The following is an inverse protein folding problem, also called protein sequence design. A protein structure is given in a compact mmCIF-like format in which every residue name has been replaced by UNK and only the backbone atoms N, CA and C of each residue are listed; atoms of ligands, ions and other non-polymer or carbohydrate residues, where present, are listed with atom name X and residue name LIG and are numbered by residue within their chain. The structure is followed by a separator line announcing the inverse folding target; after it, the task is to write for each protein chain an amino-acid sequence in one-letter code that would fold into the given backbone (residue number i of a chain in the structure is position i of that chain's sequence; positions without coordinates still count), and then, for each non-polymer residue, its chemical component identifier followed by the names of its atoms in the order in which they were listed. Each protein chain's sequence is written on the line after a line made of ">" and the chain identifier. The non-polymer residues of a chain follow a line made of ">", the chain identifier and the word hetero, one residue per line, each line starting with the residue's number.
data_IF_608519027761
#
_entry.id   IF_608519027761
#
_cell.length_a   1.000
_cell.length_b   1.000
_cell.length_c   1.000
_cell.angle_alpha   90.00
_cell.angle_beta   90.00
_cell.angle_gamma   90.00
#
_symmetry.space_group_name_H-M   'P 1'
#
loop_
_entity.id
_entity.type
_entity.pdbx_description
1 polymer ?
#
# COMPACT_ATOMS: atom_id res chain seq x y z
N UNK A 1 1.09 -14.89 -4.12
CA UNK A 1 1.24 -13.83 -5.00
C UNK A 1 1.00 -12.85 -4.32
N UNK A 2 1.12 -11.29 -5.09
CA UNK A 2 1.28 -9.81 -4.54
C UNK A 2 -0.21 -9.69 -4.29
N UNK A 3 -0.87 -9.24 -2.97
CA UNK A 3 -2.05 -8.97 -2.55
C UNK A 3 -2.22 -7.47 -3.39
N UNK A 4 -3.03 -7.24 -4.40
CA UNK A 4 -3.46 -5.91 -4.91
C UNK A 4 -4.29 -5.06 -3.65
N UNK A 5 -4.05 -4.47 -2.51
CA UNK A 5 -4.98 -4.06 -1.58
C UNK A 5 -5.57 -3.22 -2.01
N UNK A 6 -7.16 -2.20 -2.18
CA UNK A 6 -7.81 -1.50 -2.22
C UNK A 6 -7.18 0.10 -2.12
N UNK A 7 -6.58 -0.04 -1.01
CA UNK A 7 -6.64 1.27 -0.25
C UNK A 7 -5.40 1.68 0.39
N UNK A 8 -5.06 2.91 0.89
CA UNK A 8 -4.23 3.26 1.74
C UNK A 8 -4.72 2.74 3.01
N UNK A 9 -3.48 2.35 3.63
CA UNK A 9 -4.10 1.73 5.02
C UNK A 9 -4.01 3.03 6.25
N UNK A 10 -3.02 4.08 5.79
CA UNK A 10 -3.05 5.31 6.39
C UNK A 10 -4.15 6.30 6.23
N UNK A 11 -5.02 6.72 4.90
CA UNK A 11 -5.83 7.61 4.87
C UNK A 11 -7.17 7.10 4.40
N UNK A 12 -6.62 5.99 4.06
CA UNK A 12 -7.61 5.05 3.27
C UNK A 12 -8.12 5.75 1.96
N UNK A 13 -7.36 6.48 1.28
CA UNK A 13 -7.30 6.22 -0.48
C UNK A 13 -7.53 5.35 -1.14
N UNK A 14 -8.42 5.50 -1.73
CA UNK A 14 -8.27 4.34 -3.14
C UNK A 14 -7.48 4.32 -4.12
N UNK A 15 -6.86 3.06 -3.81
CA UNK A 15 -5.70 2.79 -4.78
C UNK A 15 -6.06 1.56 -5.58
N UNK A 16 -6.71 1.78 -6.88
CA UNK A 16 -7.02 0.84 -7.67
C UNK A 16 -5.76 -0.09 -8.05
N UNK A 17 -5.77 -1.24 -8.59
CA UNK A 17 -4.25 -2.30 -9.14
C UNK A 17 -3.89 -1.27 -10.24
N UNK A 18 -4.54 -0.39 -10.74
CA UNK A 18 -3.45 0.00 -11.68
C UNK A 18 -2.88 1.58 -11.56
N UNK A 19 -3.01 1.63 -10.18
CA UNK A 19 -2.39 3.31 -9.62
C UNK A 19 -1.22 3.19 -9.45
N UNK A 20 -1.06 4.12 -9.96
CA UNK A 20 0.98 4.65 -9.68
C UNK A 20 0.99 5.14 -8.58
N UNK A 21 0.68 5.16 -7.91
CA UNK A 21 0.44 6.32 -6.41
C UNK A 21 0.46 5.20 -5.41
N UNK A 22 0.53 3.68 -5.82
CA UNK A 22 0.27 2.83 -4.46
C UNK A 22 2.07 2.57 -4.03
N UNK A 23 1.99 2.81 -2.37
CA UNK A 23 3.32 1.88 -2.47
C UNK A 23 3.73 0.72 -1.32
N UNK A 24 4.44 -0.40 -1.01
CA UNK A 24 4.10 -1.82 -1.14
C UNK A 24 5.73 -1.93 0.25
N UNK A 25 5.54 -2.15 1.34
CA UNK A 25 6.48 -3.01 1.99
C UNK A 25 6.56 -4.17 1.50
N UNK A 26 7.65 -5.34 2.36
CA UNK A 26 7.93 -6.34 2.14
C UNK A 26 6.88 -7.53 2.57
N UNK A 27 5.59 -6.17 3.16
CA UNK A 27 4.62 -7.68 4.14
C UNK A 27 3.68 -7.24 3.35
N UNK A 28 3.40 -6.31 1.62
CA UNK A 28 2.38 -5.95 1.41
C UNK A 28 1.82 -4.83 1.79
N UNK A 29 1.96 -4.34 3.02
CA UNK A 29 1.25 -3.40 3.49
C UNK A 29 1.38 -1.87 2.48
N UNK A 30 -0.20 -1.46 2.53
CA UNK A 30 0.35 -1.05 1.30
C UNK A 30 -0.54 1.10 1.88
N UNK A 31 0.35 1.93 0.89
CA UNK A 31 0.45 3.13 1.66
C UNK A 31 0.08 3.91 0.23
N UNK A 32 -0.60 5.02 0.24
CA UNK A 32 -0.06 5.90 -1.41
C UNK A 32 0.56 6.85 -1.17
N UNK A 33 1.46 7.34 -1.89
CA UNK A 33 2.44 8.26 -1.54
C UNK A 33 2.70 9.31 -1.21
N UNK A 34 1.19 9.96 -1.22
CA UNK A 34 1.33 10.94 -0.18
C UNK A 34 1.95 10.97 1.17
N UNK A 35 1.23 9.83 1.72
CA UNK A 35 1.17 9.26 3.85
C UNK A 35 2.84 8.73 3.64
N UNK A 36 3.61 7.91 2.51
CA UNK A 36 4.65 7.51 2.84
C UNK A 36 5.32 9.26 2.73
N UNK A 37 5.33 10.04 2.00
CA UNK A 37 6.53 10.88 2.00
C UNK A 37 6.14 12.21 3.18
N UNK A 38 5.04 12.05 3.36
CA UNK A 38 4.92 12.73 4.93
C UNK A 38 4.22 12.72 6.16
N UNK A 39 4.25 11.52 6.17
CA UNK A 39 3.29 11.11 7.14
C UNK A 39 4.81 9.96 7.55
N UNK A 40 4.72 8.90 7.03
CA UNK A 40 5.71 7.74 7.04
C UNK A 40 7.08 7.82 6.93
N UNK A 41 7.45 8.86 5.86
CA UNK A 41 8.76 9.12 6.03
C UNK A 41 9.57 7.92 5.45
N UNK A 42 9.25 7.27 4.36
CA UNK A 42 9.64 5.83 3.73
C UNK A 42 9.65 4.77 4.13
N UNK A 43 9.21 4.79 5.63
CA UNK A 43 9.26 3.37 6.53
C UNK A 43 7.79 2.62 6.67
N UNK A 44 7.43 1.80 6.87
CA UNK A 44 6.40 0.97 6.84
C UNK A 44 6.39 1.05 8.66
N UNK A 45 5.17 1.11 9.00
CA UNK A 45 4.60 1.69 10.68
C UNK A 45 4.42 -0.18 10.96
N UNK A 46 3.95 -0.61 10.14
CA UNK A 46 4.28 -2.11 10.89
C UNK A 46 5.21 -2.61 10.75
N UNK A 47 6.31 -3.11 10.09
CA UNK A 47 7.14 -4.09 10.03
C UNK A 47 8.27 -3.67 9.66
N UNK A 48 8.52 -1.73 9.75
CA UNK A 48 10.08 -0.92 9.69
C UNK A 48 11.21 -1.28 8.22
N UNK A 49 9.91 -2.00 7.07
CA UNK A 49 10.88 -1.97 6.36
C UNK A 49 10.67 -0.75 4.87
N UNK A 50 11.32 -0.59 4.12
CA UNK A 50 11.26 0.47 2.95
C UNK A 50 9.83 -0.03 2.59
N UNK A 51 9.40 1.46 1.50
CA UNK A 51 8.45 1.60 0.66
C UNK A 51 8.51 1.50 -0.78
N UNK A 52 8.09 1.12 -1.40
CA UNK A 52 8.38 1.16 -3.08
C UNK A 52 7.34 0.91 -3.79
N UNK A 53 7.49 1.46 -4.93
CA UNK A 53 6.41 1.45 -6.13
C UNK A 53 6.05 0.16 -6.12
N UNK A 54 4.55 0.24 -5.75
CA UNK A 54 3.77 -1.19 -6.21
C UNK A 54 3.32 -1.53 -7.85
N UNK A 55 3.70 -2.53 -7.84
CA UNK A 55 3.77 -3.19 -9.41
C UNK A 55 2.64 -3.00 -9.77
N UNK A 56 2.23 -3.16 -11.54
CA UNK A 56 1.18 -3.12 -11.93
C UNK A 56 0.86 -4.45 -12.45
N UNK A 57 -0.49 -4.91 -12.09
CA UNK A 57 -1.01 -6.31 -12.67
C UNK A 57 -1.50 -5.61 -13.82
N UNK A 58 -0.90 -6.36 -15.39
CA UNK A 58 -1.58 -5.83 -16.03
C UNK A 58 -3.46 -6.59 -16.45
N UNK A 59 -4.11 -6.04 -17.12
CA UNK A 59 -5.63 -6.47 -17.12
C UNK A 59 -6.22 -7.77 -16.95
N UNK A 60 -5.29 -8.12 -18.33
CA UNK A 60 -5.33 -9.78 -18.98
C UNK A 60 -5.12 -10.21 -17.36
N UNK A 61 -4.33 -10.17 -16.79
CA UNK A 61 -4.42 -10.82 -15.67
C UNK A 61 -4.90 -10.80 -14.23
N UNK A 62 -5.50 -9.66 -14.43
CA UNK A 62 -6.60 -8.89 -13.21
C UNK A 62 -7.61 -9.87 -13.60
N UNK A 63 -8.20 -10.47 -14.72
CA UNK A 63 -9.21 -11.46 -14.83
C UNK A 63 -9.11 -12.37 -14.03
N UNK A 64 -8.01 -13.02 -14.32
CA UNK A 64 -7.88 -14.29 -12.86
C UNK A 64 -7.87 -14.27 -11.86
N UNK A 65 -6.65 -13.03 -12.17
CA UNK A 65 -6.32 -12.38 -10.71
C UNK A 65 -6.20 -11.62 -9.92
N UNK A 66 -8.12 -10.81 -9.63
CA UNK A 66 -8.33 -9.91 -9.23
C UNK A 66 -7.49 -9.53 -8.13
N UNK A 67 -7.86 -8.19 -8.14
CA UNK A 67 -7.94 -7.15 -6.56
C UNK A 67 -8.26 -7.60 -5.40
N UNK A 68 -7.39 -7.35 -4.31
CA UNK A 68 -8.14 -7.72 -3.31
C UNK A 68 -8.99 -6.49 -2.77
N UNK A 69 -10.06 -7.08 -2.32
CA UNK A 69 -11.55 -6.01 -1.89
C UNK A 69 -11.39 -5.80 -0.14
N UNK A 70 -10.44 -5.89 0.27
CA UNK A 70 -11.18 -6.55 1.84
C UNK A 70 -9.67 -4.74 2.00
N UNK A 71 -10.54 -3.73 2.46
CA UNK A 71 -10.06 -2.54 2.97
C UNK A 71 -9.58 -2.53 4.74
N UNK A 72 -8.49 -1.82 4.60
CA UNK A 72 -7.69 -2.15 5.90
C UNK A 72 -7.44 -0.73 5.99
N UNK A 73 -7.79 -0.11 7.63
CA UNK A 73 -7.91 1.09 7.86
C UNK A 73 -6.80 1.36 9.47
N UNK A 74 -5.44 1.40 9.48
CA UNK A 74 -5.00 1.50 10.42
C UNK A 74 -4.39 3.04 11.37
N UNK A 75 -5.61 3.49 12.20
CA UNK A 75 -5.17 4.52 12.72
C UNK A 75 -3.84 5.17 13.46
N UNK A 76 -2.91 3.37 14.11
CA UNK A 76 -1.91 3.69 14.85
C UNK A 76 -1.07 4.17 13.90
N UNK A 77 -1.48 3.32 12.63
CA UNK A 77 -0.26 3.52 11.57
C UNK A 77 -0.17 4.72 10.51
N UNK A 78 -0.59 6.02 11.49
CA UNK A 78 -0.14 7.42 10.75
C UNK A 78 1.12 7.58 11.46
N UNK A 79 1.62 7.33 12.14
CA UNK A 79 3.19 7.36 12.68
C UNK A 79 4.17 6.86 12.25
N UNK A 80 5.38 7.41 11.94
CA UNK A 80 6.23 6.58 11.46
C UNK A 80 6.70 5.57 12.41
N UNK A 81 7.54 4.59 12.16
CA UNK A 81 7.60 3.46 13.50
C UNK A 81 9.03 4.01 13.96
N UNK A 82 9.20 4.24 15.29
CA UNK A 82 10.70 4.24 15.42
C UNK A 82 11.69 3.35 15.12
N UNK A 83 12.92 3.81 14.86
CA UNK A 83 13.76 3.07 14.32
C UNK A 83 14.65 2.01 15.55
#
# INVERSE_FOLDING_TARGET
>A
MLELRPNCECCDKDLPPESADARICTYECTFCADCVDRVLKGVCPNCGGNLVARPIRPADRLAKHPASTKRVLKAEGRAPRAA
#
